data_IF_682960269117
#
_entry.id   IF_682960269117
#
_cell.length_a   1.000
_cell.length_b   1.000
_cell.length_c   1.000
_cell.angle_alpha   90.00
_cell.angle_beta   90.00
_cell.angle_gamma   90.00
#
_symmetry.space_group_name_H-M   'P 1'
#
loop_
_entity.id
_entity.type
_entity.pdbx_description
1 polymer ?
#
# COMPACT_ATOMS: atom_id res chain seq x y z
N UNK A 1 -24.71 -0.99 -7.08
CA UNK A 1 -24.00 -1.51 -8.21
C UNK A 1 -24.09 -2.11 -9.22
N UNK A 2 -25.64 -1.49 -9.94
CA UNK A 2 -25.86 -2.08 -11.64
C UNK A 2 -24.89 -2.26 -12.02
N UNK A 3 -24.19 -0.63 -12.48
CA UNK A 3 -23.45 -0.05 -13.44
C UNK A 3 -21.92 -1.08 -13.51
N UNK A 4 -21.79 -1.52 -12.49
CA UNK A 4 -20.47 -2.04 -12.04
C UNK A 4 -20.82 -3.76 -12.38
N UNK A 5 -22.26 -4.02 -12.16
CA UNK A 5 -22.40 -5.58 -12.88
C UNK A 5 -22.44 -5.45 -13.74
N UNK A 6 -23.00 -4.26 -14.50
CA UNK A 6 -23.64 -4.65 -15.96
C UNK A 6 -22.80 -4.00 -16.66
N UNK A 7 -21.60 -3.38 -16.55
CA UNK A 7 -20.13 -3.06 -17.75
C UNK A 7 -19.07 -2.65 -16.38
N UNK A 8 -18.40 -4.27 -16.04
CA UNK A 8 -17.51 -4.27 -15.33
C UNK A 8 -16.33 -3.45 -16.24
N UNK A 9 -16.33 -3.37 -17.26
CA UNK A 9 -14.69 -2.95 -17.75
C UNK A 9 -14.47 -1.54 -17.78
N UNK A 10 -15.74 -0.62 -17.37
CA UNK A 10 -15.71 0.49 -17.34
C UNK A 10 -15.11 1.28 -16.29
N UNK A 11 -14.59 -0.39 -15.04
CA UNK A 11 -14.29 0.25 -13.89
C UNK A 11 -12.65 -0.77 -13.79
N UNK A 12 -12.30 -1.83 -14.48
CA UNK A 12 -11.59 -1.97 -14.72
C UNK A 12 -9.98 -0.85 -14.23
N UNK A 13 -9.93 0.16 -15.23
CA UNK A 13 -8.68 0.90 -14.82
C UNK A 13 -8.67 1.95 -13.72
N UNK A 14 -10.05 1.53 -12.81
CA UNK A 14 -10.04 2.65 -11.57
C UNK A 14 -8.79 1.84 -10.72
N UNK A 15 -8.19 2.69 -9.88
CA UNK A 15 -7.21 2.67 -9.54
C UNK A 15 -6.84 2.90 -7.69
N UNK A 16 -8.07 3.49 -7.68
CA UNK A 16 -8.64 3.92 -6.10
C UNK A 16 -9.88 4.65 -6.13
N UNK A 17 -10.39 4.34 -5.17
CA UNK A 17 -11.73 5.69 -5.04
C UNK A 17 -11.92 5.35 -3.76
N UNK A 18 -12.50 6.54 -3.74
CA UNK A 18 -12.25 8.11 -2.43
C UNK A 18 -13.68 8.38 -2.47
N UNK A 19 -14.30 8.05 -0.75
CA UNK A 19 -15.43 8.25 -0.55
C UNK A 19 -15.12 9.69 0.11
N UNK A 20 -15.84 11.01 0.57
CA UNK A 20 -15.73 11.79 1.38
C UNK A 20 -16.95 12.84 1.22
N UNK A 21 -17.08 13.76 2.37
CA UNK A 21 -17.66 14.71 2.57
C UNK A 21 -17.27 16.05 2.58
N UNK A 22 -15.24 15.89 2.43
CA UNK A 22 -14.81 16.99 2.96
C UNK A 22 -13.78 16.64 4.12
N UNK A 23 -15.26 16.94 5.14
CA UNK A 23 -14.76 16.59 6.65
C UNK A 23 -13.33 14.88 6.80
N UNK A 24 -14.56 14.01 6.55
CA UNK A 24 -13.83 13.03 6.54
C UNK A 24 -13.34 12.33 4.68
N UNK A 25 -12.66 11.35 4.72
CA UNK A 25 -12.34 10.96 3.37
C UNK A 25 -11.71 9.58 3.57
N UNK A 26 -11.82 8.40 2.65
CA UNK A 26 -11.61 7.16 2.85
C UNK A 26 -11.40 6.58 1.59
N UNK A 27 -10.31 6.16 1.72
CA UNK A 27 -9.56 5.54 0.25
C UNK A 27 -9.80 4.02 0.26
N UNK A 28 -9.95 3.17 -0.75
CA UNK A 28 -10.03 1.76 -0.98
C UNK A 28 -10.49 1.11 -2.35
N UNK A 29 -10.64 -0.15 -2.76
CA UNK A 29 -10.63 -0.61 -3.75
C UNK A 29 -11.98 -0.07 -3.93
N UNK A 30 -12.43 -0.77 -5.91
CA UNK A 30 -13.73 -1.01 -6.46
C UNK A 30 -14.14 -2.11 -5.82
N UNK A 31 -13.53 -3.18 -5.49
CA UNK A 31 -13.71 -4.68 -5.15
C UNK A 31 -13.78 -4.64 -3.79
N UNK A 32 -13.83 -3.70 -2.99
CA UNK A 32 -13.34 -3.89 -1.30
C UNK A 32 -14.41 -3.55 -0.75
N UNK A 33 -14.98 -4.40 0.63
CA UNK A 33 -15.86 -3.91 1.21
C UNK A 33 -15.56 -2.62 2.40
N UNK A 34 -16.70 -1.73 2.30
CA UNK A 34 -16.68 -0.65 3.32
C UNK A 34 -15.59 -0.69 4.35
N UNK A 35 -15.97 -1.69 5.26
CA UNK A 35 -14.19 -1.86 6.10
C UNK A 35 -13.17 -1.83 5.72
N UNK A 36 -12.68 -1.76 4.82
CA UNK A 36 -11.70 -1.77 3.68
C UNK A 36 -11.27 -0.46 3.45
N UNK A 37 -11.93 0.22 3.39
CA UNK A 37 -12.25 1.92 3.44
C UNK A 37 -11.03 3.05 4.83
N UNK A 38 -9.86 3.33 4.31
CA UNK A 38 -9.58 3.38 5.20
C UNK A 38 -8.98 5.30 4.98
N UNK A 39 -8.61 6.02 5.82
CA UNK A 39 -8.10 7.53 5.91
C UNK A 39 -6.83 7.44 5.76
N UNK A 40 -6.19 8.52 5.11
CA UNK A 40 -4.92 8.73 4.26
C UNK A 40 -4.30 9.74 5.32
N UNK A 41 -3.30 9.24 5.89
CA UNK A 41 -2.70 9.61 7.41
C UNK A 41 -1.16 10.15 7.07
N UNK A 42 -1.11 10.76 5.67
CA UNK A 42 0.38 11.19 5.18
C UNK A 42 0.70 12.16 4.10
N UNK A 43 1.23 12.58 4.17
CA UNK A 43 1.53 14.42 3.63
C UNK A 43 2.73 14.86 3.83
N UNK A 44 2.96 15.38 3.40
CA UNK A 44 4.44 16.62 3.32
C UNK A 44 3.90 17.74 3.67
N UNK A 45 4.44 18.03 5.13
CA UNK A 45 4.67 19.14 5.78
C UNK A 45 3.34 19.52 6.64
N UNK A 46 2.88 18.11 6.61
CA UNK A 46 1.36 17.96 7.91
C UNK A 46 2.21 16.29 8.78
N UNK A 47 2.72 16.93 9.86
CA UNK A 47 3.24 16.21 11.22
C UNK A 47 1.81 16.04 12.17
N UNK A 48 0.79 16.73 12.32
CA UNK A 48 -0.50 16.17 12.80
C UNK A 48 -1.47 16.05 11.80
N UNK A 49 -1.31 14.81 11.22
CA UNK A 49 -3.03 14.48 10.74
C UNK A 49 -4.30 14.79 11.20
N UNK A 50 -4.82 14.81 12.04
CA UNK A 50 -5.68 15.19 13.04
C UNK A 50 -6.13 16.36 13.07
N UNK A 51 -4.89 17.68 13.20
CA UNK A 51 -5.72 18.57 12.70
C UNK A 51 -6.10 19.35 11.72
N UNK A 52 -5.95 18.71 10.63
CA UNK A 52 -6.60 19.01 9.29
C UNK A 52 -7.28 17.91 8.64
N UNK A 53 -7.99 18.37 7.90
CA UNK A 53 -9.71 17.25 6.96
C UNK A 53 -8.83 16.39 6.61
N UNK A 54 -9.18 15.42 6.34
CA UNK A 54 -8.97 14.06 5.83
C UNK A 54 -8.63 14.38 4.47
N UNK A 55 -9.85 14.95 3.54
CA UNK A 55 -9.32 15.46 2.16
C UNK A 55 -8.20 15.91 2.18
N UNK A 56 -7.61 16.88 2.85
CA UNK A 56 -6.58 17.72 2.61
C UNK A 56 -5.50 16.84 2.39
N UNK A 57 -5.31 16.02 3.65
CA UNK A 57 -4.14 14.91 4.00
C UNK A 57 -4.36 14.41 2.56
N UNK A 58 -5.12 13.83 2.24
CA UNK A 58 -5.29 12.69 0.88
C UNK A 58 -4.77 13.64 0.01
N UNK A 59 -5.16 14.83 -0.24
CA UNK A 59 -5.00 15.23 -1.68
C UNK A 59 -3.57 15.67 -1.52
N UNK A 60 -2.88 16.18 -0.59
CA UNK A 60 -1.29 16.35 -0.23
C UNK A 60 -0.68 15.19 -0.52
N UNK A 61 -1.39 14.47 -0.31
CA UNK A 61 -0.74 13.10 0.45
C UNK A 61 -0.68 12.26 -1.38
N UNK A 62 -1.18 11.42 -0.67
CA UNK A 62 -1.44 10.35 -2.27
C UNK A 62 -1.71 10.62 -3.36
N UNK A 63 -2.38 11.74 -3.79
CA UNK A 63 -2.47 12.46 -4.81
C UNK A 63 -1.69 13.71 -5.18
N UNK A 64 -0.25 13.43 -4.74
CA UNK A 64 0.62 14.33 -5.24
C UNK A 64 1.19 13.08 -6.23
N UNK A 65 1.62 13.88 -7.63
CA UNK A 65 2.04 13.31 -8.57
C UNK A 65 2.81 12.51 -8.48
N UNK A 66 4.02 12.51 -7.93
CA UNK A 66 5.24 11.51 -7.64
C UNK A 66 4.33 10.46 -6.63
N UNK A 67 3.86 10.68 -5.66
CA UNK A 67 3.34 9.51 -4.83
C UNK A 67 2.66 9.10 -5.53
N UNK A 68 1.79 9.22 -6.36
CA UNK A 68 0.44 8.37 -6.81
C UNK A 68 1.50 7.64 -7.57
N UNK A 69 2.00 7.94 -8.84
CA UNK A 69 2.80 7.21 -9.59
C UNK A 69 3.64 6.33 -8.67
N UNK A 70 4.16 6.48 -7.83
CA UNK A 70 4.72 5.32 -6.81
C UNK A 70 3.73 4.27 -6.69
N UNK A 71 2.53 4.85 -6.10
CA UNK A 71 1.53 4.81 -5.55
C UNK A 71 0.99 3.60 -6.88
N UNK A 72 0.64 3.77 -7.96
CA UNK A 72 -0.10 2.65 -8.77
C UNK A 72 0.83 2.05 -8.83
N UNK A 73 2.60 2.04 -9.01
CA UNK A 73 3.17 1.07 -9.54
C UNK A 73 3.73 -0.21 -8.39
N UNK A 74 4.08 0.29 -7.10
CA UNK A 74 3.96 -0.40 -6.10
C UNK A 74 3.20 -1.01 -5.15
N UNK A 75 1.84 -0.51 -5.14
CA UNK A 75 1.16 -0.45 -3.97
C UNK A 75 -0.23 -1.02 -4.22
N UNK A 76 -0.62 -1.56 -5.34
CA UNK A 76 -2.13 -2.24 -6.04
C UNK A 76 -1.55 -3.67 -6.08
N UNK A 77 -2.29 -4.19 -5.47
CA UNK A 77 -2.24 -6.06 -6.09
C UNK A 77 -3.65 -6.76 -6.47
N UNK A 78 -3.43 -7.42 -7.11
CA UNK A 78 -4.31 -8.48 -7.31
C UNK A 78 -4.42 -9.87 -6.82
N UNK A 79 -5.48 -10.20 -6.18
CA UNK A 79 -5.93 -11.78 -5.15
C UNK A 79 -7.00 -11.94 -6.15
N UNK A 80 -6.30 -13.45 -6.21
CA UNK A 80 -7.23 -14.77 -7.19
C UNK A 80 -8.12 -15.25 -5.59
N UNK A 81 -9.22 -15.34 -5.36
CA UNK A 81 -10.07 -16.22 -4.69
C UNK A 81 -11.29 -16.98 -4.84
N UNK A 82 -11.28 -18.12 -4.85
CA UNK A 82 -12.47 -18.95 -5.29
C UNK A 82 -13.45 -18.34 -6.59
N UNK A 83 -12.26 -18.13 -7.51
CA UNK A 83 -12.42 -17.98 -9.10
C UNK A 83 -12.96 -16.32 -9.07
N UNK A 84 -12.87 -15.50 -8.02
CA UNK A 84 -13.21 -13.90 -8.10
C UNK A 84 -11.37 -13.46 -8.02
N UNK A 85 -11.45 -12.60 -8.49
CA UNK A 85 -10.55 -11.40 -8.68
C UNK A 85 -10.53 -9.61 -7.24
N UNK A 86 -10.22 -9.67 -6.50
CA UNK A 86 -9.81 -8.78 -5.44
C UNK A 86 -8.96 -7.89 -6.06
N UNK A 87 -8.98 -6.25 -6.14
CA UNK A 87 -8.00 -5.53 -6.12
C UNK A 87 -7.92 -5.30 -4.62
N UNK A 88 -6.70 -4.93 -4.30
CA UNK A 88 -5.85 -4.82 -2.39
C UNK A 88 -5.52 -3.66 -2.94
N UNK A 89 -5.35 -2.30 -2.13
CA UNK A 89 -4.85 -1.44 -2.55
C UNK A 89 -4.28 -1.26 -0.84
N UNK A 90 -2.89 -0.64 -0.43
CA UNK A 90 -2.22 -0.46 0.40
C UNK A 90 -2.88 0.83 1.38
N UNK A 91 -3.23 0.48 2.36
CA UNK A 91 -3.13 1.66 3.50
C UNK A 91 -2.15 2.32 3.58
N UNK A 92 -2.01 3.36 4.13
CA UNK A 92 -1.17 4.16 4.80
C UNK A 92 0.11 3.69 5.18
N UNK A 93 -0.38 2.77 6.74
CA UNK A 93 0.91 2.31 7.32
C UNK A 93 1.38 0.97 6.33
N UNK A 94 0.94 0.51 5.60
CA UNK A 94 1.80 -0.29 4.64
C UNK A 94 2.63 0.28 3.59
N UNK A 95 2.07 1.55 2.99
CA UNK A 95 3.07 2.47 2.61
C UNK A 95 4.11 2.95 3.34
N UNK A 96 3.81 3.41 4.50
CA UNK A 96 5.51 3.81 5.35
C UNK A 96 5.71 3.26 5.71
N UNK A 97 5.30 1.77 6.41
CA UNK A 97 6.08 0.74 6.57
C UNK A 97 7.06 0.13 5.42
N UNK A 98 6.52 0.09 4.55
CA UNK A 98 7.57 -0.47 3.15
C UNK A 98 8.45 0.41 2.73
N UNK A 99 8.14 1.92 2.70
CA UNK A 99 8.97 2.74 1.99
C UNK A 99 10.48 3.03 3.38
N UNK A 100 10.02 2.99 4.32
CA UNK A 100 11.13 2.67 5.83
C UNK A 100 11.79 1.75 5.84
N UNK A 101 11.24 0.44 5.62
CA UNK A 101 11.83 -1.37 5.06
C UNK A 101 12.85 -0.70 3.91
N UNK A 102 12.72 -0.15 2.73
CA UNK A 102 13.00 -0.30 1.51
C UNK A 102 14.68 0.74 2.03
N UNK A 103 14.27 1.64 2.42
CA UNK A 103 15.51 2.70 2.85
C UNK A 103 16.17 1.92 3.66
N UNK A 104 15.98 1.50 4.65
CA UNK A 104 17.09 0.80 5.47
C UNK A 104 17.83 -0.23 5.01
N UNK A 105 16.99 -0.83 3.79
CA UNK A 105 17.71 -1.93 3.05
C UNK A 105 18.81 -1.02 2.04
N UNK A 106 18.66 0.10 1.98
CA UNK A 106 19.54 0.48 0.74
C UNK A 106 20.95 0.92 1.44
N UNK A 107 20.53 1.30 3.12
CA UNK A 107 21.51 1.99 3.28
C UNK A 107 22.06 0.79 4.44
N UNK A 108 21.74 -0.58 4.53
CA UNK A 108 22.20 -1.45 4.93
C UNK A 108 23.49 -2.25 3.61
N UNK A 109 22.63 -1.99 2.50
CA UNK A 109 23.89 -2.28 1.25
C UNK A 109 25.16 -1.69 0.93
N UNK A 110 24.86 -0.16 1.18
CA UNK A 110 26.12 0.76 1.14
C UNK A 110 26.55 1.16 2.39
N UNK A 111 26.36 1.09 3.47
CA UNK A 111 27.01 1.46 4.60
C UNK A 111 27.06 0.91 5.80
N UNK A 112 26.35 -0.16 6.18
CA UNK A 112 26.41 -1.10 6.83
C UNK A 112 26.71 -2.25 6.83
N UNK A 113 26.67 -3.49 8.40
CA UNK A 113 26.63 -4.96 8.48
C UNK A 113 25.60 -5.47 7.67
N UNK A 114 25.10 -5.21 6.54
CA UNK A 114 23.94 -5.71 5.58
C UNK A 114 23.03 -6.40 6.38
N UNK A 115 22.58 -5.69 7.60
CA UNK A 115 21.30 -6.00 8.30
C UNK A 115 19.62 -5.27 8.20
N UNK A 116 18.73 -5.59 7.90
CA UNK A 116 17.82 -5.11 7.33
C UNK A 116 16.99 -4.75 8.02
N UNK A 117 16.91 -4.85 9.65
CA UNK A 117 16.16 -4.57 10.70
C UNK A 117 14.64 -5.87 11.15
N UNK A 118 13.90 -4.90 11.86
CA UNK A 118 12.78 -5.71 12.28
C UNK A 118 11.43 -4.88 11.93
N UNK A 119 10.61 -4.93 11.25
CA UNK A 119 9.26 -4.22 11.38
C UNK A 119 8.23 -5.05 12.05
N UNK A 120 7.54 -4.32 13.61
CA UNK A 120 6.28 -4.53 14.01
C UNK A 120 4.51 -4.49 13.15
N UNK A 121 4.37 -5.50 13.67
CA UNK A 121 2.47 -5.23 13.02
C UNK A 121 1.67 -5.32 14.03
N UNK A 122 0.58 -5.01 13.98
CA UNK A 122 -0.56 -5.49 14.67
C UNK A 122 -1.11 -6.41 14.05
N UNK A 123 -1.59 -8.24 14.68
CA UNK A 123 -2.41 -8.82 13.99
C UNK A 123 -3.78 -8.20 12.91
N UNK A 124 -4.09 -8.52 11.64
CA UNK A 124 -4.97 -8.19 11.03
C UNK A 124 -4.58 -7.30 10.35
N UNK A 125 -3.77 -6.44 10.40
CA UNK A 125 -3.10 -5.47 9.61
C UNK A 125 -2.28 -5.31 8.29
N UNK A 126 -2.47 -6.54 8.05
CA UNK A 126 -2.13 -7.02 6.32
C UNK A 126 -0.60 -6.90 6.53
N UNK A 127 0.14 -7.50 7.52
CA UNK A 127 1.98 -7.86 7.31
C UNK A 127 2.09 -8.08 6.15
N UNK A 128 1.25 -9.57 5.75
CA UNK A 128 1.77 -9.93 4.68
C UNK A 128 2.19 -9.70 3.06
N UNK A 129 1.29 -8.46 2.96
CA UNK A 129 0.93 -7.91 1.53
C UNK A 129 2.22 -6.78 1.58
N UNK A 130 2.44 -5.96 2.95
CA UNK A 130 3.99 -5.19 3.20
C UNK A 130 4.93 -6.20 2.77
N UNK A 131 5.27 -7.12 2.75
CA UNK A 131 6.26 -7.88 2.84
C UNK A 131 5.97 -8.27 0.85
N UNK A 132 5.42 -8.75 0.14
CA UNK A 132 4.83 -8.72 -0.96
C UNK A 132 5.33 -6.88 -1.94
N UNK A 133 4.74 -5.81 -1.11
CA UNK A 133 5.34 -4.74 -1.87
C UNK A 133 6.63 -4.23 -1.11
N UNK A 134 7.35 -4.60 -0.52
CA UNK A 134 8.80 -5.21 0.00
C UNK A 134 9.73 -5.42 -0.71
N UNK A 135 9.46 -6.59 -1.53
CA UNK A 135 10.08 -7.85 -1.94
C UNK A 135 10.02 -6.85 -3.18
N UNK A 136 8.93 -6.68 -4.02
CA UNK A 136 8.37 -5.84 -5.27
C UNK A 136 9.10 -4.91 -5.35
N UNK A 137 9.48 -4.26 -4.46
CA UNK A 137 10.39 -2.76 -4.97
C UNK A 137 11.34 -3.24 -4.74
N UNK A 138 12.15 -3.83 -4.21
CA UNK A 138 13.49 -4.43 -3.77
C UNK A 138 14.12 -4.97 -5.09
N UNK A 139 13.26 -5.74 -6.14
CA UNK A 139 13.17 -6.49 -7.53
C UNK A 139 13.05 -5.58 -8.46
N UNK A 140 12.72 -4.33 -8.62
CA UNK A 140 13.11 -3.68 -9.44
C UNK A 140 14.04 -2.45 -9.58
N UNK A 141 14.58 -2.57 -8.05
CA UNK A 141 15.81 -1.51 -8.00
C UNK A 141 16.84 -2.28 -8.38
N UNK A 142 17.97 -1.78 -9.20
CA UNK A 142 19.12 -2.07 -10.29
C UNK A 142 20.43 -2.04 -8.63
N UNK A 143 20.03 -1.27 -7.84
CA UNK A 143 21.06 -1.31 -7.09
C UNK A 143 21.25 -2.54 -6.22
N UNK A 144 20.17 -3.65 -6.29
CA UNK A 144 20.25 -5.15 -5.22
C UNK A 144 20.54 -6.03 -6.24
N UNK A 145 20.71 -5.66 -7.80
CA UNK A 145 21.05 -7.15 -8.71
C UNK A 145 20.10 -7.91 -8.56
N UNK A 146 18.85 -8.17 -8.42
CA UNK A 146 18.25 -8.77 -8.59
C UNK A 146 18.46 -10.32 -7.57
N UNK A 147 17.59 -9.77 -6.29
CA UNK A 147 18.58 -10.68 -4.74
C UNK A 147 17.22 -11.76 -5.00
N UNK A 148 18.16 -12.58 -4.38
CA UNK A 148 17.20 -13.86 -3.82
C UNK A 148 16.25 -13.60 -2.43
N UNK A 149 14.92 -13.88 -2.74
CA UNK A 149 14.05 -13.84 -1.18
C UNK A 149 13.59 -15.30 -0.61
N UNK A 150 14.04 -14.84 0.62
CA UNK A 150 13.82 -16.15 1.25
C UNK A 150 12.71 -16.13 2.24
N UNK A 151 11.30 -15.94 2.08
CA UNK A 151 9.98 -16.02 2.89
C UNK A 151 10.19 -17.25 3.72
N UNK A 152 10.28 -16.75 5.35
CA UNK A 152 10.03 -18.03 6.10
C UNK A 152 8.67 -17.98 6.94
N UNK A 153 7.82 -18.41 7.21
CA UNK A 153 6.40 -18.33 7.55
C UNK A 153 6.35 -19.72 8.79
N UNK A 154 5.46 -19.72 9.61
CA UNK A 154 5.20 -20.75 11.09
C UNK A 154 4.16 -21.50 10.37
N UNK A 155 4.12 -22.95 10.11
CA UNK A 155 3.04 -24.09 9.72
C UNK A 155 2.08 -23.89 9.70
N UNK A 156 1.28 -23.16 10.91
CA UNK A 156 -0.12 -23.19 11.54
C UNK A 156 -0.59 -21.50 10.65
N UNK A 157 0.14 -20.82 9.91
CA UNK A 157 -0.77 -19.85 9.20
C UNK A 157 -0.32 -20.01 7.65
N UNK A 158 -0.38 -21.17 7.44
CA UNK A 158 -0.73 -21.74 5.86
C UNK A 158 -2.16 -22.42 5.12
#
# INVERSE_FOLDING_TARGET
RNYQDEIPQLFEPSAVNVISDGGAALVGSITADFDRYAPWRLADGIDDPKQHLDLEVLVRGLFRQDVFLTYLRNFILFQQESGKTFKIVAGYHQVRGTLKAVQRAKEALKHTDGLGGTVWFTQGSGKSYLAIFYVAMLQEMSEFENPTFVMVTDRNDL
#
